data_IF_172689247480
#
_entry.id   IF_172689247480
#
_cell.length_a   1.000
_cell.length_b   1.000
_cell.length_c   1.000
_cell.angle_alpha   90.00
_cell.angle_beta   90.00
_cell.angle_gamma   90.00
#
_symmetry.space_group_name_H-M   'P 1'
#
loop_
_entity.id
_entity.type
_entity.pdbx_description
1 polymer ?
#
# COMPACT_ATOMS: atom_id res chain seq x y z
N UNK A 1 -12.25 6.45 10.75
CA UNK A 1 -13.90 5.52 9.97
C UNK A 1 -14.07 4.28 10.71
N UNK A 2 -14.82 3.58 10.64
CA UNK A 2 -15.56 2.47 11.03
C UNK A 2 -15.28 0.66 10.14
N UNK A 3 -15.29 -0.06 10.58
CA UNK A 3 -14.86 -0.82 10.02
C UNK A 3 -16.65 -1.16 9.23
N UNK A 4 -16.88 -2.03 7.92
CA UNK A 4 -18.31 -2.44 7.89
C UNK A 4 -18.55 -3.48 8.50
N UNK A 5 -19.53 -3.85 8.85
CA UNK A 5 -20.26 -4.93 9.51
C UNK A 5 -20.34 -6.37 8.68
N UNK A 6 -20.11 -5.93 7.53
CA UNK A 6 -20.14 -7.46 6.58
C UNK A 6 -18.82 -7.63 5.96
N UNK A 7 -18.10 -6.95 5.90
CA UNK A 7 -16.59 -7.08 5.91
C UNK A 7 -15.37 -7.47 7.12
N UNK A 8 -15.92 -6.85 7.91
CA UNK A 8 -15.07 -7.31 9.92
C UNK A 8 -15.44 -8.68 10.21
N UNK A 9 -16.16 -9.59 10.03
CA UNK A 9 -15.89 -10.42 10.39
C UNK A 9 -15.05 -11.40 8.74
N UNK A 10 -15.43 -11.12 8.02
CA UNK A 10 -14.65 -11.84 6.87
C UNK A 10 -12.97 -11.50 6.96
N UNK A 11 -12.42 -10.23 7.36
CA UNK A 11 -11.15 -9.94 8.10
C UNK A 11 -10.74 -10.74 8.97
N UNK A 12 -11.11 -10.89 9.87
CA UNK A 12 -11.30 -11.39 11.23
C UNK A 12 -10.66 -12.83 10.97
N UNK A 13 -11.58 -13.53 9.98
CA UNK A 13 -11.73 -15.16 9.53
C UNK A 13 -10.27 -15.52 7.90
N UNK A 14 -10.31 -14.45 7.54
CA UNK A 14 -9.63 -14.88 6.12
C UNK A 14 -8.22 -13.81 6.20
N UNK A 15 -7.94 -12.75 6.43
CA UNK A 15 -6.52 -12.33 6.84
C UNK A 15 -5.82 -12.03 7.93
N UNK A 16 -4.58 -13.14 7.39
CA UNK A 16 -3.71 -13.38 8.27
C UNK A 16 -2.93 -12.43 9.17
N UNK A 17 -2.58 -11.05 8.79
CA UNK A 17 -2.44 -10.01 9.40
C UNK A 17 -2.45 -8.64 8.66
N UNK A 18 -2.55 -7.61 9.56
CA UNK A 18 -2.90 -6.16 9.11
C UNK A 18 -1.51 -5.58 9.68
N UNK A 19 -0.57 -4.59 8.59
CA UNK A 19 0.40 -3.77 8.81
C UNK A 19 0.01 -2.72 8.72
N UNK A 20 0.93 -2.00 9.53
CA UNK A 20 0.39 -0.48 9.81
C UNK A 20 1.94 0.70 9.23
N UNK A 21 1.36 1.05 8.54
CA UNK A 21 2.35 1.94 7.56
C UNK A 21 2.13 3.97 8.42
N UNK A 22 3.42 4.18 7.89
CA UNK A 22 3.26 5.76 8.27
C UNK A 22 3.20 6.67 7.13
N UNK A 23 2.84 7.99 7.00
CA UNK A 23 2.21 8.70 6.18
C UNK A 23 3.47 8.66 5.14
N UNK A 24 5.05 9.10 5.73
CA UNK A 24 6.76 8.95 5.05
C UNK A 24 6.61 7.90 4.38
N UNK A 25 6.22 6.82 4.81
CA UNK A 25 6.69 5.16 4.52
C UNK A 25 5.39 5.25 3.19
N UNK A 26 4.39 5.69 3.31
CA UNK A 26 3.38 5.96 1.69
C UNK A 26 3.88 6.89 0.86
N UNK A 27 4.62 7.59 1.01
CA UNK A 27 5.16 9.24 0.56
C UNK A 27 6.10 8.19 0.01
N UNK A 28 7.59 7.84 0.63
CA UNK A 28 8.30 6.77 -0.82
C UNK A 28 7.76 5.83 -1.21
N UNK A 29 6.79 5.14 -1.06
CA UNK A 29 6.00 4.09 -1.62
C UNK A 29 5.82 4.32 -2.90
N UNK A 30 5.25 5.85 -2.74
CA UNK A 30 4.23 6.30 -4.16
C UNK A 30 5.48 6.74 -5.12
N UNK A 31 7.05 7.27 -4.09
CA UNK A 31 7.88 7.74 -5.41
C UNK A 31 8.27 6.81 -5.89
N UNK A 32 8.39 5.57 -5.24
CA UNK A 32 9.68 4.30 -5.79
C UNK A 32 8.54 3.72 -7.16
N UNK A 33 7.22 3.44 -6.77
CA UNK A 33 6.43 3.17 -8.05
C UNK A 33 6.48 4.18 -8.98
N UNK A 34 6.51 5.25 -8.74
CA UNK A 34 6.48 6.56 -9.69
C UNK A 34 7.85 6.16 -10.79
N UNK A 35 8.82 6.33 -9.72
CA UNK A 35 10.60 6.64 -10.42
C UNK A 35 10.90 4.83 -11.08
N UNK A 36 10.34 3.80 -10.80
CA UNK A 36 10.60 2.55 -11.13
C UNK A 36 9.90 1.69 -12.08
N UNK A 37 8.19 2.10 -11.61
CA UNK A 37 7.53 1.39 -12.63
C UNK A 37 7.36 2.58 -13.47
N UNK A 38 7.45 4.18 -13.71
CA UNK A 38 6.35 5.03 -14.24
C UNK A 38 5.10 4.78 -14.38
N UNK A 39 4.61 4.28 -12.47
CA UNK A 39 2.98 4.55 -12.58
C UNK A 39 2.76 5.59 -11.73
N UNK A 40 1.79 6.28 -12.05
CA UNK A 40 1.55 6.85 -10.68
C UNK A 40 0.37 6.01 -9.97
N UNK A 41 0.45 6.37 -8.63
CA UNK A 41 -0.39 6.31 -7.89
C UNK A 41 -1.16 6.92 -6.81
N UNK A 42 -2.39 6.76 -5.85
CA UNK A 42 -2.49 7.66 -4.93
C UNK A 42 -1.97 6.97 -3.69
N UNK A 43 -2.11 7.41 -2.62
CA UNK A 43 -1.78 7.32 -1.46
C UNK A 43 -2.07 5.98 -0.79
N UNK A 44 -3.67 6.53 -0.89
CA UNK A 44 -4.17 5.04 -0.58
C UNK A 44 -4.03 3.71 -1.04
N UNK A 45 -3.49 3.48 -2.22
CA UNK A 45 -3.10 2.49 -3.24
C UNK A 45 -1.51 2.17 -2.70
N UNK A 46 -0.86 3.02 -1.99
CA UNK A 46 0.38 2.93 -2.48
C UNK A 46 0.69 2.28 -0.71
N UNK A 47 -0.26 2.42 0.16
CA UNK A 47 -0.09 1.71 1.55
C UNK A 47 -0.13 0.10 1.43
N UNK A 48 -0.30 -0.63 0.53
CA UNK A 48 0.07 -1.98 0.31
C UNK A 48 0.91 -2.39 -0.15
N UNK A 49 2.24 -1.70 -0.85
CA UNK A 49 3.62 -1.31 -1.44
C UNK A 49 4.61 -0.95 -0.16
N UNK A 50 4.08 0.27 0.65
CA UNK A 50 4.86 0.56 2.10
C UNK A 50 4.76 -0.56 3.09
N UNK A 51 3.82 -1.28 2.96
CA UNK A 51 3.72 -2.01 4.00
C UNK A 51 4.72 -3.22 3.77
N UNK A 52 4.80 -3.98 2.11
CA UNK A 52 5.86 -4.60 2.09
C UNK A 52 7.32 -4.04 2.01
N UNK A 53 7.33 -2.72 1.78
CA UNK A 53 8.73 -2.59 2.18
C UNK A 53 9.81 -2.62 3.56
N UNK A 54 8.17 -2.31 4.09
CA UNK A 54 8.37 -2.23 5.98
C UNK A 54 8.84 -3.39 6.20
N UNK A 55 8.17 -4.39 5.83
CA UNK A 55 8.77 -5.92 6.52
C UNK A 55 9.21 -6.53 5.48
N UNK A 56 10.23 -6.20 3.97
CA UNK A 56 11.12 -6.64 3.11
C UNK A 56 11.88 -7.61 3.47
N UNK A 57 12.23 -8.12 4.94
CA UNK A 57 13.08 -8.75 5.27
C UNK A 57 12.18 -10.23 5.34
N UNK A 58 11.19 -10.14 5.62
CA UNK A 58 10.26 -10.99 6.16
C UNK A 58 9.74 -12.09 4.80
N UNK A 59 9.77 -10.83 3.53
CA UNK A 59 9.09 -11.16 2.13
C UNK A 59 10.50 -11.95 1.04
N UNK A 60 12.04 -11.14 1.86
CA UNK A 60 12.81 -11.82 1.07
C UNK A 60 12.72 -13.33 0.62
N UNK A 61 12.77 -13.63 -0.69
CA UNK A 61 13.05 -14.85 -1.66
C UNK A 61 11.62 -15.30 -1.59
N UNK A 62 10.44 -14.82 -1.44
CA UNK A 62 9.38 -14.94 -2.06
C UNK A 62 8.45 -14.59 -3.25
N UNK A 63 7.65 -14.89 -3.99
CA UNK A 63 6.72 -14.33 -4.82
C UNK A 63 5.98 -13.59 -4.18
N UNK A 64 6.11 -12.14 -4.54
CA UNK A 64 4.57 -11.36 -3.76
C UNK A 64 4.09 -10.87 -4.63
N UNK A 65 2.81 -10.43 -4.89
CA UNK A 65 1.84 -9.65 -5.05
C UNK A 65 1.27 -8.37 -4.57
N UNK A 66 1.60 -7.66 -4.98
CA UNK A 66 1.03 -6.14 -4.40
C UNK A 66 -0.13 -5.50 -5.39
N UNK A 67 -1.44 -5.55 -4.65
CA UNK A 67 -2.80 -4.96 -5.61
C UNK A 67 -2.23 -3.35 -5.35
N UNK A 68 -2.63 -2.43 -6.96
CA UNK A 68 -2.64 -1.15 -7.01
C UNK A 68 -3.75 -0.73 -7.61
N UNK A 69 -4.77 -0.54 -6.37
CA UNK A 69 -5.95 -0.28 -6.22
C UNK A 69 -6.59 1.46 -7.46
N UNK A 70 -5.48 1.80 -7.11
CA UNK A 70 -6.26 3.52 -8.19
C UNK A 70 -4.71 3.99 -8.37
N UNK A 71 -4.95 5.23 -9.05
CA UNK A 71 -4.16 6.75 -9.58
C UNK A 71 -4.67 8.24 -9.52
N UNK A 72 -6.10 8.19 -8.86
CA UNK A 72 -6.24 9.20 -8.53
C UNK A 72 -5.56 10.15 -8.29
N UNK A 73 -4.90 11.04 -8.25
CA UNK A 73 -4.25 12.32 -8.47
C UNK A 73 -4.09 13.20 -9.06
N UNK A 74 -3.99 14.72 -8.26
CA UNK A 74 -3.81 15.69 -9.24
C UNK A 74 -2.21 15.82 -9.12
N UNK A 75 -1.53 15.83 -10.83
CA UNK A 75 0.10 15.70 -10.72
C UNK A 75 0.64 17.39 -10.09
N UNK A 76 -0.60 17.84 -10.09
CA UNK A 76 0.37 19.19 -9.62
C UNK A 76 0.93 19.00 -7.63
N UNK A 77 0.33 18.42 -7.53
CA UNK A 77 -0.07 18.17 -5.71
C UNK A 77 0.84 16.65 -5.32
N UNK A 78 1.79 16.27 -5.94
CA UNK A 78 2.35 14.78 -5.55
C UNK A 78 3.38 15.30 -4.32
N UNK A 79 3.57 14.31 -3.03
CA UNK A 79 3.89 15.15 -2.04
C UNK A 79 5.12 14.62 -2.09
N UNK A 80 6.32 14.35 -3.34
CA UNK A 80 7.31 14.22 -3.52
C UNK A 80 7.90 15.07 -4.11
#
# INVERSE_FOLDING_TARGET
>A
TQLGDKNFPLIQKYVDRIIRVTEKEIIEAMRLVCERMKIIIEPSSAVAFAGLLKEKDRFKGKKVCVIISGGNVDLKNLPF
#
